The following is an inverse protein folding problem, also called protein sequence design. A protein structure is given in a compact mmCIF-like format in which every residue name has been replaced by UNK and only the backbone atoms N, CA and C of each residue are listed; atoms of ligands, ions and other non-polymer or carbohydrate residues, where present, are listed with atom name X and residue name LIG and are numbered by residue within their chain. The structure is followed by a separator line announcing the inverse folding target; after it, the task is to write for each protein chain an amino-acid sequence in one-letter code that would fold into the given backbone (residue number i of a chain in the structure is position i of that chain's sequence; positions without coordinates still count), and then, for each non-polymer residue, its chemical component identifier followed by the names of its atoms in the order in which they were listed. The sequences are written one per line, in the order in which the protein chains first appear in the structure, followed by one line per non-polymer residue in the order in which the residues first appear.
data_IF_887811012584
#
_entry.id   IF_887811012584
#
_cell.length_a   1.000
_cell.length_b   1.000
_cell.length_c   1.000
_cell.angle_alpha   90.00
_cell.angle_beta   90.00
_cell.angle_gamma   90.00
#
_symmetry.space_group_name_H-M   'P 1'
#
loop_
_entity.id
_entity.type
_entity.pdbx_description
1 polymer ?
#
# COMPACT_ATOMS: atom_id res chain seq x y z
N UNK A 1 -5.26 -16.51 18.98
CA UNK A 1 -4.27 -16.60 18.22
C UNK A 1 -3.69 -14.69 18.02
N UNK A 2 -2.60 -14.01 18.90
CA UNK A 2 -1.81 -14.87 19.78
C UNK A 2 -1.81 -13.08 20.63
N UNK A 3 -1.32 -13.04 21.89
CA UNK A 3 -1.25 -11.88 22.49
C UNK A 3 0.38 -11.54 21.51
N UNK A 4 0.17 -10.96 20.22
CA UNK A 4 1.29 -10.19 19.53
C UNK A 4 0.90 -8.86 19.52
N UNK A 5 0.71 -8.11 20.81
CA UNK A 5 0.72 -6.78 20.71
C UNK A 5 2.44 -6.64 21.29
N UNK A 6 3.19 -6.83 20.75
CA UNK A 6 4.58 -6.41 20.45
C UNK A 6 4.39 -4.45 20.28
N UNK A 7 4.76 -3.79 20.90
CA UNK A 7 4.88 -2.11 20.70
C UNK A 7 5.57 -1.88 19.93
N UNK A 8 6.54 -2.77 19.15
CA UNK A 8 7.92 -3.11 18.58
C UNK A 8 7.41 -3.59 17.20
N UNK A 9 6.07 -4.26 16.55
CA UNK A 9 5.96 -5.37 15.52
C UNK A 9 6.01 -6.79 15.19
N UNK A 10 5.91 -7.32 14.16
CA UNK A 10 6.49 -8.61 14.13
C UNK A 10 8.31 -8.82 14.28
N UNK A 11 8.81 -9.30 14.77
CA UNK A 11 10.19 -9.86 14.48
C UNK A 11 10.34 -9.70 12.73
N UNK A 12 11.34 -9.45 12.65
CA UNK A 12 11.60 -9.58 11.13
C UNK A 12 11.75 -11.05 10.53
N UNK A 13 12.34 -12.26 11.22
CA UNK A 13 12.28 -13.48 11.13
C UNK A 13 10.94 -13.77 11.28
N UNK A 14 9.75 -13.91 11.48
CA UNK A 14 8.53 -14.27 11.58
C UNK A 14 7.95 -13.83 10.92
N UNK A 15 8.01 -12.10 10.35
CA UNK A 15 7.26 -11.30 9.31
C UNK A 15 6.48 -12.25 8.08
N UNK A 16 7.78 -12.55 7.50
CA UNK A 16 6.87 -13.40 6.04
C UNK A 16 5.85 -14.42 6.32
N UNK A 17 6.29 -15.41 7.25
CA UNK A 17 5.55 -16.44 7.58
C UNK A 17 4.14 -15.63 8.42
N UNK A 18 4.16 -14.61 9.12
CA UNK A 18 2.52 -14.28 9.32
C UNK A 18 2.15 -13.45 8.67
N UNK A 19 2.49 -13.01 7.77
CA UNK A 19 2.07 -11.94 6.88
C UNK A 19 1.20 -12.55 5.66
N UNK A 20 1.93 -13.93 5.62
CA UNK A 20 1.33 -15.19 4.49
C UNK A 20 -0.33 -15.75 5.04
N UNK A 21 0.47 -16.14 6.69
CA UNK A 21 -1.29 -16.19 7.20
C UNK A 21 -1.95 -15.43 7.64
N UNK A 22 -1.45 -14.28 8.03
CA UNK A 22 -2.52 -13.27 8.57
C UNK A 22 -3.70 -12.47 7.33
N UNK A 23 -2.32 -12.77 6.14
CA UNK A 23 -3.39 -12.11 4.61
C UNK A 23 -4.25 -13.04 4.44
N UNK A 24 -4.42 -14.61 4.67
CA UNK A 24 -4.82 -15.18 3.94
C UNK A 24 -4.50 -15.70 2.83
N UNK A 25 -3.09 -15.58 2.61
CA UNK A 25 -2.48 -16.28 1.14
C UNK A 25 -2.70 -17.50 1.16
N UNK A 26 -2.22 -18.11 2.73
CA UNK A 26 -2.08 -19.43 2.62
C UNK A 26 -3.16 -20.17 2.07
N UNK A 27 -4.36 -19.80 2.44
CA UNK A 27 -5.48 -20.15 2.45
C UNK A 27 -5.77 -20.25 0.85
N UNK A 28 -5.43 -19.14 0.02
CA UNK A 28 -6.06 -18.48 -1.07
C UNK A 28 -4.71 -19.37 -2.32
N UNK A 29 -3.89 -19.81 -1.94
CA UNK A 29 -2.93 -20.10 -2.88
C UNK A 29 -3.38 -21.61 -3.71
N UNK A 30 -2.97 -21.25 -5.18
CA UNK A 30 -3.51 -22.40 -5.56
C UNK A 30 -2.12 -22.49 -6.70
N UNK A 31 -1.24 -23.20 -6.32
CA UNK A 31 -0.25 -24.07 -6.68
C UNK A 31 -0.94 -24.15 -8.80
N UNK A 32 0.29 -22.80 -9.30
CA UNK A 32 0.06 -22.55 -10.80
C UNK A 32 -0.78 -21.98 -10.91
N UNK A 33 -1.74 -21.41 -10.75
CA UNK A 33 -2.61 -20.57 -10.98
C UNK A 33 -1.67 -19.00 -11.23
N UNK A 34 -1.20 -18.30 -10.62
CA UNK A 34 0.23 -17.53 -10.85
C UNK A 34 0.51 -17.20 -11.83
N UNK A 35 0.89 -18.65 -12.48
CA UNK A 35 1.61 -18.63 -13.98
C UNK A 35 0.30 -19.02 -15.27
N UNK A 36 -0.54 -19.39 -14.72
CA UNK A 36 -2.13 -19.23 -15.18
C UNK A 36 -2.48 -17.95 -15.77
N UNK A 37 -2.32 -17.39 -14.63
CA UNK A 37 -3.13 -15.70 -15.18
C UNK A 37 -2.03 -14.82 -15.69
N UNK A 38 -0.67 -15.37 -15.79
CA UNK A 38 0.41 -14.30 -16.21
C UNK A 38 0.07 -14.51 -18.11
N UNK A 39 -0.16 -16.02 -18.08
CA UNK A 39 -0.66 -16.30 -19.68
C UNK A 39 -1.76 -15.53 -20.28
N UNK A 40 -2.79 -15.53 -19.47
CA UNK A 40 -4.05 -14.91 -19.71
C UNK A 40 -3.77 -13.60 -19.95
N UNK A 41 -3.34 -12.94 -18.96
CA UNK A 41 -2.51 -11.66 -19.03
C UNK A 41 -2.46 -11.50 -20.77
N UNK A 42 -1.58 -12.09 -21.17
CA UNK A 42 -0.53 -12.05 -22.56
C UNK A 42 -1.51 -12.60 -24.02
N UNK A 43 -1.89 -13.42 -23.47
CA UNK A 43 -3.37 -14.06 -24.48
C UNK A 43 -4.37 -12.77 -24.74
N UNK A 44 -4.95 -12.30 -23.39
CA UNK A 44 -6.08 -11.44 -23.53
C UNK A 44 -6.12 -10.33 -24.74
N UNK A 45 -7.14 -10.22 -25.56
CA UNK A 45 -7.53 -9.11 -26.26
C UNK A 45 -8.53 -8.34 -25.59
N UNK A 46 -8.71 -8.70 -24.03
CA UNK A 46 -10.01 -7.60 -23.93
C UNK A 46 -9.36 -6.07 -23.16
N UNK A 47 -10.11 -5.49 -23.84
CA UNK A 47 -9.32 -3.48 -23.82
C UNK A 47 -9.14 -3.27 -22.51
N UNK A 48 -10.08 -3.59 -21.58
CA UNK A 48 -9.91 -3.03 -20.17
C UNK A 48 -8.53 -3.76 -19.47
N UNK A 49 -8.17 -5.31 -20.03
CA UNK A 49 -6.69 -6.09 -19.28
C UNK A 49 -5.95 -4.95 -20.22
N UNK A 50 -6.09 -4.80 -21.24
CA UNK A 50 -5.16 -3.81 -22.38
C UNK A 50 -5.09 -2.45 -21.73
N UNK A 51 -5.56 -1.64 -21.11
CA UNK A 51 -5.20 -0.39 -20.83
C UNK A 51 -4.90 -0.46 -19.23
N UNK A 52 -5.48 -1.37 -18.46
CA UNK A 52 -4.29 -2.00 -17.33
C UNK A 52 -2.99 -2.28 -16.96
N UNK A 53 -2.46 -2.96 -18.19
CA UNK A 53 -1.24 -3.54 -18.54
C UNK A 53 -0.38 -2.18 -18.67
N UNK A 54 -0.65 -1.31 -19.34
CA UNK A 54 -0.32 -0.01 -20.20
C UNK A 54 -0.50 1.01 -18.97
N UNK A 55 -1.28 1.12 -18.66
CA UNK A 55 -0.90 1.87 -17.37
C UNK A 55 0.13 1.22 -16.03
N UNK A 56 0.31 0.14 -16.19
CA UNK A 56 0.46 -0.80 -14.85
C UNK A 56 2.67 -0.38 -15.47
N UNK A 57 2.80 -0.78 -16.84
CA UNK A 57 3.78 -0.24 -17.54
C UNK A 57 4.67 1.03 -17.12
N UNK A 58 3.67 1.88 -17.43
CA UNK A 58 4.12 3.25 -17.37
C UNK A 58 4.45 3.82 -15.87
N UNK A 59 3.61 3.02 -14.57
CA UNK A 59 4.16 3.18 -13.37
C UNK A 59 5.41 2.53 -12.90
N UNK A 60 5.87 0.98 -13.39
CA UNK A 60 6.70 0.39 -12.92
C UNK A 60 8.06 0.78 -13.10
N UNK A 61 8.55 1.49 -14.24
CA UNK A 61 9.44 2.00 -14.72
C UNK A 61 10.17 3.37 -13.80
N UNK A 62 9.01 3.56 -12.99
CA UNK A 62 9.10 4.89 -12.32
C UNK A 62 9.04 4.94 -10.82
N UNK A 63 8.60 3.23 -10.31
CA UNK A 63 8.48 3.10 -9.45
C UNK A 63 9.41 2.26 -8.23
N UNK A 64 9.67 3.14 -7.29
CA UNK A 64 11.23 2.77 -6.33
C UNK A 64 12.48 3.07 -6.71
N UNK A 65 12.64 3.42 -8.38
CA UNK A 65 13.92 3.73 -9.34
C UNK A 65 15.20 4.06 -9.03
N UNK A 66 14.82 4.33 -7.51
CA UNK A 66 16.54 4.94 -6.61
C UNK A 66 16.56 3.62 -6.19
N UNK A 67 15.82 2.46 -5.95
CA UNK A 67 16.38 1.51 -5.37
C UNK A 67 16.87 0.22 -6.43
N UNK A 68 18.41 -0.10 -6.45
CA UNK A 68 18.94 -1.18 -6.61
C UNK A 68 17.78 -2.38 -7.33
N UNK A 69 17.34 -2.55 -6.57
CA UNK A 69 16.36 -4.05 -6.47
C UNK A 69 15.61 -3.79 -7.20
N UNK A 70 15.06 -2.75 -8.20
CA UNK A 70 13.93 -2.32 -8.95
C UNK A 70 14.67 -1.60 -10.90
N UNK A 71 15.79 -0.73 -10.00
CA UNK A 71 16.79 -0.43 -11.11
C UNK A 71 17.73 -0.33 -10.61
N UNK A 72 18.75 -1.08 -11.65
CA UNK A 72 20.22 -1.09 -11.41
C UNK A 72 20.65 0.45 -12.22
N UNK A 73 20.98 1.51 -11.31
CA UNK A 73 21.42 3.06 -11.85
C UNK A 73 22.93 2.94 -12.47
N UNK A 74 23.72 1.79 -12.28
CA UNK A 74 24.98 1.72 -12.74
C UNK A 74 25.30 1.12 -14.02
N UNK A 75 24.70 0.31 -14.20
CA UNK A 75 24.27 -0.40 -15.52
C UNK A 75 23.27 0.25 -16.31
N UNK A 76 22.43 1.17 -15.72
CA UNK A 76 21.02 1.59 -16.36
C UNK A 76 20.08 0.88 -17.28
N UNK A 77 19.90 -0.46 -15.59
CA UNK A 77 19.38 -1.86 -16.38
C UNK A 77 17.97 -2.12 -15.05
N UNK A 78 17.04 -2.92 -15.35
CA UNK A 78 16.20 -3.71 -14.54
C UNK A 78 16.86 -3.75 -13.64
N UNK A 79 16.30 -4.01 -13.02
CA UNK A 79 16.74 -4.71 -10.93
C UNK A 79 15.92 -6.34 -11.36
N UNK A 80 16.59 -7.13 -9.98
CA UNK A 80 16.18 -8.44 -9.97
C UNK A 80 14.24 -8.43 -9.60
N UNK A 81 13.80 -7.17 -9.15
CA UNK A 81 12.01 -7.12 -8.43
C UNK A 81 11.36 -6.85 -9.72
N UNK A 82 12.22 -5.98 -10.96
CA UNK A 82 11.43 -5.18 -12.06
C UNK A 82 10.37 -6.02 -12.38
N UNK A 83 10.95 -7.54 -12.84
CA UNK A 83 9.95 -8.02 -13.67
C UNK A 83 9.02 -8.74 -12.12
N UNK A 84 9.13 -9.24 -11.53
CA UNK A 84 8.52 -9.58 -10.21
C UNK A 84 7.40 -8.94 -10.18
N UNK A 85 7.57 -7.64 -10.16
CA UNK A 85 6.59 -6.49 -9.40
C UNK A 85 5.50 -6.62 -10.76
N UNK A 86 5.98 -6.56 -12.35
CA UNK A 86 5.30 -6.26 -13.05
C UNK A 86 4.49 -7.77 -13.32
N UNK A 87 5.32 -8.83 -13.08
CA UNK A 87 4.05 -10.71 -13.37
C UNK A 87 3.33 -10.45 -11.99
N UNK A 88 3.35 -9.77 -10.72
CA UNK A 88 2.76 -9.87 -9.86
C UNK A 88 1.38 -8.68 -9.90
N UNK A 89 1.24 -7.71 -10.34
CA UNK A 89 0.63 -6.63 -10.83
C UNK A 89 -0.51 -7.12 -12.30
N UNK A 90 0.22 -7.84 -13.33
CA UNK A 90 0.03 -8.56 -14.40
C UNK A 90 -1.26 -9.62 -14.10
N UNK A 91 -0.85 -10.38 -13.23
CA UNK A 91 -1.74 -11.82 -12.49
C UNK A 91 -3.03 -10.93 -11.80
N UNK A 92 -2.82 -10.12 -11.13
CA UNK A 92 -3.90 -9.51 -10.56
C UNK A 92 -4.43 -8.71 -11.03
N UNK A 93 -4.71 -8.09 -11.95
CA UNK A 93 -5.70 -7.35 -12.99
C UNK A 93 -6.29 -8.16 -13.32
N UNK A 94 -5.90 -9.58 -13.93
CA UNK A 94 -6.86 -10.84 -14.72
C UNK A 94 -7.73 -11.63 -13.33
N UNK A 95 -7.03 -11.32 -12.48
CA UNK A 95 -7.31 -12.23 -11.09
C UNK A 95 -8.53 -11.30 -10.67
N UNK A 96 -9.07 -9.84 -10.94
CA UNK A 96 -9.70 -8.97 -10.27
C UNK A 96 -10.21 -7.87 -11.35
N UNK A 97 -10.50 -8.66 -12.01
CA UNK A 97 -10.81 -7.04 -13.46
C UNK A 97 -12.02 -6.36 -13.00
N UNK A 98 -12.53 -6.52 -12.19
CA UNK A 98 -13.49 -5.75 -11.17
C UNK A 98 -13.12 -4.47 -10.46
N UNK A 99 -11.41 -4.56 -10.40
CA UNK A 99 -10.68 -3.72 -9.36
C UNK A 99 -10.06 -3.39 -10.55
N UNK A 100 -9.43 -3.93 -11.24
CA UNK A 100 -7.91 -3.31 -12.21
C UNK A 100 -7.09 -3.19 -11.65
N UNK A 101 -5.97 -2.31 -12.24
CA UNK A 101 -4.99 -1.72 -11.78
C UNK A 101 -5.52 -0.20 -10.78
N UNK A 102 -5.22 0.18 -9.62
CA UNK A 102 -4.93 1.28 -9.05
C UNK A 102 -3.67 1.88 -8.76
N UNK A 103 -3.21 3.44 -8.94
CA UNK A 103 -2.20 3.70 -9.00
C UNK A 103 -2.24 4.15 -7.04
N UNK A 104 -0.55 3.72 -6.69
CA UNK A 104 -0.12 3.41 -5.55
C UNK A 104 -0.01 1.87 -5.43
N UNK A 105 -0.84 0.87 -6.17
CA UNK A 105 -1.05 -1.06 -6.30
C UNK A 105 0.87 -0.95 -6.57
N UNK A 106 1.29 -0.79 -7.24
CA UNK A 106 2.86 -0.54 -7.45
C UNK A 106 4.04 -0.56 -6.48
N UNK A 107 3.29 0.20 -5.77
CA UNK A 107 4.16 0.70 -4.45
C UNK A 107 4.06 0.14 -3.45
N UNK A 108 2.75 -0.16 -3.22
CA UNK A 108 2.60 -1.44 -2.19
C UNK A 108 3.55 -3.26 -2.51
N UNK A 109 3.17 -3.16 -3.78
CA UNK A 109 3.61 -5.23 -4.59
C UNK A 109 5.27 -4.45 -4.23
N UNK A 110 5.73 -3.27 -4.64
CA UNK A 110 7.18 -2.93 -4.54
C UNK A 110 8.34 -3.20 -3.11
N UNK A 111 7.06 -2.99 -2.09
CA UNK A 111 7.39 -2.88 -0.52
C UNK A 111 7.08 -4.27 -0.05
N UNK A 112 6.65 -5.06 -0.94
CA UNK A 112 5.83 -6.40 -0.73
C UNK A 112 7.53 -7.18 -0.84
N UNK A 113 7.56 -7.09 -1.94
CA UNK A 113 8.73 -7.73 -2.50
C UNK A 113 9.88 -7.40 -1.83
N UNK A 114 10.23 -6.03 -1.15
CA UNK A 114 11.43 -5.51 -0.65
C UNK A 114 11.37 -6.73 0.49
N UNK A 115 10.03 -6.39 1.62
CA UNK A 115 10.17 -7.35 2.73
C UNK A 115 10.80 -8.48 2.75
N UNK A 116 9.51 -9.27 1.72
CA UNK A 116 9.75 -10.71 1.44
C UNK A 116 10.96 -11.39 0.80
N UNK A 117 11.90 -10.84 -0.11
CA UNK A 117 13.27 -10.76 -0.53
C UNK A 117 14.09 -11.45 0.21
N UNK A 118 15.42 -12.10 -0.30
CA UNK A 118 16.47 -12.56 0.59
C UNK A 118 17.01 -11.44 0.61
N UNK A 119 17.25 -10.96 2.18
CA UNK A 119 18.10 -9.73 2.37
C UNK A 119 17.16 -9.06 3.67
N UNK A 120 15.92 -9.83 3.89
CA UNK A 120 15.77 -9.10 5.66
C UNK A 120 15.78 -9.96 5.95
N UNK A 121 17.17 -9.31 7.29
CA UNK A 121 17.41 -9.94 8.27
C UNK A 121 18.25 -11.83 8.18
N UNK A 122 19.31 -11.80 8.53
CA UNK A 122 19.57 -13.11 8.47
C UNK A 122 18.67 -14.31 9.43
N UNK A 123 18.32 -15.33 8.78
CA UNK A 123 17.25 -16.59 9.11
C UNK A 123 16.09 -16.17 8.79
N UNK A 124 15.62 -15.27 7.93
CA UNK A 124 14.40 -15.18 7.50
C UNK A 124 13.95 -16.08 6.24
N UNK A 125 13.02 -16.63 6.18
CA UNK A 125 12.38 -17.34 5.11
C UNK A 125 12.05 -16.33 4.15
N UNK A 126 12.65 -16.62 2.87
CA UNK A 126 11.90 -16.01 1.64
C UNK A 126 11.10 -16.16 1.04
N UNK A 127 9.65 -15.72 0.58
CA UNK A 127 8.69 -15.78 -0.11
C UNK A 127 8.86 -15.79 -1.77
N UNK A 128 8.10 -16.65 -2.67
CA UNK A 128 8.01 -16.94 -3.59
C UNK A 128 8.17 -15.99 -4.40
N UNK A 129 7.65 -14.91 -5.77
CA UNK A 129 6.86 -14.07 -6.64
C UNK A 129 5.53 -14.73 -6.34
N UNK A 130 4.88 -15.75 -6.10
CA UNK A 130 3.45 -16.38 -6.02
C UNK A 130 3.34 -16.07 -5.18
N UNK A 131 4.07 -15.82 -3.90
CA UNK A 131 3.96 -16.15 -2.24
C UNK A 131 3.50 -14.39 -2.40
N UNK A 132 4.34 -13.69 -3.37
CA UNK A 132 4.09 -12.24 -3.01
C UNK A 132 2.54 -12.17 -3.38
N UNK A 133 2.71 -12.31 -4.60
CA UNK A 133 1.24 -11.87 -5.29
C UNK A 133 0.08 -12.40 -4.35
N UNK A 134 -0.08 -13.76 -3.53
CA UNK A 134 -1.36 -14.05 -2.69
C UNK A 134 -1.67 -13.63 -2.15
N UNK A 135 -0.31 -13.03 -1.09
CA UNK A 135 -0.60 -12.03 0.00
C UNK A 135 -1.16 -10.94 -0.25
N UNK A 136 -0.32 -10.02 -1.93
CA UNK A 136 -1.27 -9.06 -2.19
C UNK A 136 -2.71 -8.99 -2.58
N UNK A 137 -3.27 -10.33 -3.13
CA UNK A 137 -4.55 -10.58 -3.39
C UNK A 137 -5.09 -10.35 -1.62
N UNK A 138 -4.79 -11.03 -0.60
CA UNK A 138 -5.46 -11.86 0.71
C UNK A 138 -5.11 -10.21 1.19
N UNK A 139 -4.08 -8.98 1.44
CA UNK A 139 -4.86 -7.44 1.37
C UNK A 139 -5.65 -7.05 0.39
N UNK A 140 -5.77 -6.80 -0.62
CA UNK A 140 -6.74 -6.26 -1.35
C UNK A 140 -8.23 -7.07 -0.86
N UNK A 141 -8.18 -8.46 -1.11
CA UNK A 141 -9.67 -8.38 -0.57
C UNK A 141 -10.07 -8.63 0.91
N UNK A 142 -9.09 -9.02 1.60
CA UNK A 142 -9.25 -9.69 2.73
C UNK A 142 -8.94 -8.71 4.21
N UNK A 143 -7.75 -7.57 4.16
CA UNK A 143 -7.45 -6.71 5.23
C UNK A 143 -8.30 -5.22 4.87
N UNK A 144 -8.44 -5.10 3.77
CA UNK A 144 -8.77 -3.68 3.38
C UNK A 144 -10.26 -3.18 3.60
N UNK A 145 -10.56 -2.24 4.43
CA UNK A 145 -12.20 -2.01 3.89
C UNK A 145 -12.99 -2.77 3.14
N UNK A 146 -13.88 -3.25 3.23
CA UNK A 146 -15.07 -3.74 2.08
C UNK A 146 -16.33 -3.00 2.54
N UNK A 147 -16.58 -2.19 1.03
CA UNK A 147 -17.88 -1.34 1.34
C UNK A 147 -19.20 -2.27 0.33
N UNK A 148 -19.73 -2.54 1.10
CA UNK A 148 -21.11 -4.12 0.80
C UNK A 148 -20.31 -4.91 0.19
N UNK A 149 -20.17 -4.88 -1.00
CA UNK A 149 -19.63 -6.29 -2.28
C UNK A 149 -18.37 -5.63 -3.00
N UNK A 150 -17.88 -4.73 -2.63
CA UNK A 150 -16.99 -3.69 -3.19
C UNK A 150 -15.85 -3.79 -2.56
N UNK A 151 -14.88 -4.09 -3.08
CA UNK A 151 -13.48 -3.95 -2.42
C UNK A 151 -12.62 -2.63 -2.20
N UNK A 152 -11.82 -2.62 -2.05
CA UNK A 152 -11.60 -1.15 -1.39
C UNK A 152 -10.93 -0.11 -2.88
N UNK A 153 -10.23 -1.16 -3.26
CA UNK A 153 -10.11 -0.77 -4.69
C UNK A 153 -10.99 -0.77 -6.02
N UNK A 154 -11.94 -0.80 -5.85
CA UNK A 154 -13.08 -1.03 -6.96
C UNK A 154 -13.30 0.63 -7.06
N UNK A 155 -13.51 0.81 -8.28
CA UNK A 155 -13.64 2.75 -8.38
C UNK A 155 -15.15 2.92 -7.92
N UNK A 156 -16.19 2.07 -7.83
CA UNK A 156 -17.07 2.29 -6.99
C UNK A 156 -16.85 2.62 -5.94
N UNK A 157 -16.36 2.29 -5.11
CA UNK A 157 -15.79 2.01 -3.67
C UNK A 157 -15.41 3.98 -3.11
N UNK A 158 -14.60 4.55 -4.07
CA UNK A 158 -14.18 5.77 -3.89
C UNK A 158 -15.14 6.72 -3.30
N UNK A 159 -16.53 6.84 -3.19
CA UNK A 159 -17.14 7.66 -2.31
C UNK A 159 -17.21 7.86 -0.97
N UNK A 160 -17.33 6.13 -0.77
CA UNK A 160 -17.42 5.43 0.33
C UNK A 160 -16.36 5.73 1.39
N UNK A 161 -15.17 5.44 0.58
CA UNK A 161 -13.78 6.15 0.92
C UNK A 161 -13.64 7.27 1.49
N UNK A 162 -14.14 8.27 0.63
CA UNK A 162 -14.27 9.41 1.00
C UNK A 162 -15.07 10.11 1.50
N UNK A 163 -16.06 9.15 1.72
CA UNK A 163 -16.78 9.55 3.43
C UNK A 163 -15.89 8.91 4.96
N UNK A 164 -15.48 8.08 4.40
CA UNK A 164 -15.01 7.47 5.76
C UNK A 164 -13.61 8.79 5.98
N UNK A 165 -12.70 8.50 5.05
CA UNK A 165 -11.91 10.07 4.90
C UNK A 165 -12.25 11.08 5.77
N UNK A 166 -13.52 12.02 5.11
CA UNK A 166 -14.29 13.19 5.41
C UNK A 166 -14.30 12.68 6.74
N UNK A 167 -14.90 11.61 7.48
CA UNK A 167 -15.05 11.54 9.09
C UNK A 167 -13.91 11.44 9.98
N UNK A 168 -12.90 10.83 9.23
CA UNK A 168 -11.27 10.86 9.68
C UNK A 168 -10.97 12.18 9.91
N UNK A 169 -11.03 12.91 9.04
CA UNK A 169 -10.65 14.78 9.13
C UNK A 169 -11.58 15.71 10.06
N UNK A 170 -13.10 15.71 9.54
CA UNK A 170 -14.10 16.23 10.33
C UNK A 170 -14.17 16.11 11.64
N UNK A 171 -13.94 14.92 12.12
CA UNK A 171 -14.46 14.69 13.14
C UNK A 171 -13.42 14.10 14.00
N UNK A 172 -12.06 13.21 13.35
CA UNK A 172 -11.61 12.30 14.52
C UNK A 172 -10.30 13.77 14.42
N UNK A 173 -10.03 13.99 13.33
CA UNK A 173 -8.85 15.21 13.33
C UNK A 173 -8.60 16.59 13.86
N UNK A 174 -9.91 16.96 13.57
CA UNK A 174 -10.31 18.01 13.93
C UNK A 174 -10.80 18.39 15.63
N UNK A 175 -10.86 16.87 16.43
CA UNK A 175 -11.12 16.64 17.85
C UNK A 175 -9.88 16.54 18.05
N UNK A 176 -9.26 15.63 17.87
CA UNK A 176 -7.57 15.49 18.32
C UNK A 176 -6.79 16.04 18.02
N UNK A 177 -6.27 17.10 17.04
CA UNK A 177 -4.81 17.77 16.64
C UNK A 177 -6.32 19.04 16.46
N UNK A 178 -6.96 20.15 16.94
CA UNK A 178 -7.63 20.93 16.67
C UNK A 178 -6.61 22.06 16.54
N UNK A 179 -6.02 23.02 17.03
CA UNK A 179 -4.65 23.80 16.48
C UNK A 179 -3.98 23.44 15.01
N UNK A 180 -3.53 22.57 14.54
CA UNK A 180 -2.91 22.06 13.69
C UNK A 180 -4.34 21.83 12.47
N UNK A 181 -5.31 21.18 12.86
CA UNK A 181 -6.33 21.82 11.86
C UNK A 181 -6.87 23.07 11.77
N UNK A 182 -6.92 23.83 12.67
CA UNK A 182 -7.27 25.38 12.47
C UNK A 182 -6.38 25.74 11.57
N UNK A 183 -4.93 25.77 11.95
CA UNK A 183 -3.63 26.20 10.91
C UNK A 183 -3.88 25.72 9.82
N UNK A 184 -3.90 24.01 9.49
CA UNK A 184 -4.28 23.79 7.80
C UNK A 184 -4.82 24.20 6.78
N UNK A 185 -6.23 24.70 8.08
CA UNK A 185 -7.66 25.23 7.15
C UNK A 185 -7.36 26.40 6.89
N UNK A 186 -6.75 27.52 7.79
CA UNK A 186 -6.43 29.08 7.52
C UNK A 186 -5.37 29.10 6.64
N UNK A 187 -4.31 27.91 5.93
CA UNK A 187 -3.71 27.87 5.17
C UNK A 187 -4.49 27.12 3.57
N UNK A 188 -5.70 26.99 3.44
CA UNK A 188 -6.11 26.52 2.42
C UNK A 188 -6.27 25.05 2.44
N UNK A 189 -5.49 23.91 2.83
CA UNK A 189 -4.67 22.60 2.87
C UNK A 189 -6.21 21.62 2.43
N UNK A 190 -6.04 21.04 1.31
CA UNK A 190 -7.39 20.22 1.32
C UNK A 190 -6.69 18.58 2.08
N UNK A 191 -7.00 18.78 3.44
CA UNK A 191 -6.32 17.65 4.40
C UNK A 191 -6.96 16.30 3.74
N UNK A 192 -8.16 16.55 3.41
CA UNK A 192 -8.94 14.99 2.87
C UNK A 192 -8.04 14.63 1.92
N UNK A 193 -8.00 15.40 0.93
CA UNK A 193 -6.86 14.88 -0.59
C UNK A 193 -6.01 14.22 -0.30
N UNK A 194 -5.06 14.76 0.94
CA UNK A 194 -3.82 14.13 1.58
C UNK A 194 -3.97 12.44 1.83
N UNK A 195 -5.30 12.82 3.19
CA UNK A 195 -5.47 11.47 3.82
C UNK A 195 -5.73 10.28 2.64
N UNK A 196 -6.86 10.95 1.66
CA UNK A 196 -7.05 9.59 0.55
C UNK A 196 -6.22 9.02 0.13
N UNK A 197 -4.97 10.08 -0.62
CA UNK A 197 -4.04 9.51 -1.06
C UNK A 197 -2.92 9.02 -0.38
N UNK A 198 -3.22 8.53 1.18
CA UNK A 198 -2.73 8.27 2.23
C UNK A 198 -3.18 6.49 1.93
N UNK A 199 -4.12 6.35 2.20
CA UNK A 199 -5.41 5.15 2.29
C UNK A 199 -5.08 4.80 0.99
N UNK A 200 -5.27 4.95 -0.46
CA UNK A 200 -5.25 4.35 -1.59
C UNK A 200 -3.61 3.93 -1.58
N UNK A 201 -2.30 4.49 -1.43
CA UNK A 201 -1.26 4.18 -1.60
C UNK A 201 -0.95 2.86 -0.18
N UNK A 202 -1.85 2.84 0.47
CA UNK A 202 -1.31 2.25 2.29
C UNK A 202 -0.15 2.65 2.80
N UNK A 203 0.00 4.28 2.45
CA UNK A 203 0.80 4.97 3.31
C UNK A 203 2.55 4.55 2.46
N UNK A 204 2.55 4.15 1.68
CA UNK A 204 3.95 3.96 0.83
C UNK A 204 4.51 4.45 0.15
N UNK A 205 3.49 6.00 0.11
CA UNK A 205 4.07 6.86 -0.37
C UNK A 205 4.90 8.27 0.46
N UNK A 206 4.17 8.54 1.35
CA UNK A 206 4.38 9.34 2.71
C UNK A 206 5.41 8.23 3.76
N UNK A 207 5.56 7.24 4.04
CA UNK A 207 6.47 6.48 4.73
C UNK A 207 7.74 5.98 4.12
N UNK A 208 8.70 6.75 3.39
CA UNK A 208 9.85 6.43 3.33
C UNK A 208 10.97 5.54 3.62
N UNK A 209 10.40 5.04 5.30
CA UNK A 209 11.03 4.11 6.06
C UNK A 209 11.00 2.86 5.79
N UNK A 210 10.98 1.82 5.17
CA UNK A 210 10.23 0.77 4.75
C UNK A 210 10.18 -0.33 6.01
N UNK A 211 10.95 -0.16 7.08
CA UNK A 211 10.63 -0.29 8.39
C UNK A 211 9.54 -0.06 9.07
N UNK A 212 9.05 1.34 9.30
CA UNK A 212 7.99 2.13 9.57
C UNK A 212 6.71 1.73 8.57
N UNK A 213 7.03 1.37 7.34
CA UNK A 213 5.53 0.90 6.54
C UNK A 213 5.76 -0.51 7.28
N UNK A 214 6.58 -1.46 7.19
CA UNK A 214 6.08 -2.66 7.54
C UNK A 214 5.47 -2.75 9.28
N UNK A 215 5.58 -1.49 10.19
CA UNK A 215 4.61 -1.55 11.22
C UNK A 215 3.46 -1.25 10.56
N UNK A 216 3.25 -0.52 9.35
CA UNK A 216 2.01 -0.08 9.46
C UNK A 216 1.03 -1.20 8.91
N UNK A 217 1.54 -1.88 7.94
CA UNK A 217 1.45 -3.22 7.22
C UNK A 217 1.00 -4.47 8.88
N UNK A 218 1.56 -4.41 9.53
CA UNK A 218 1.85 -5.86 10.52
C UNK A 218 0.83 -5.24 11.60
N UNK A 219 0.45 -4.01 11.73
CA UNK A 219 -1.17 -3.48 12.77
C UNK A 219 -2.30 -3.44 12.34
N UNK A 220 -2.18 -3.53 10.10
CA UNK A 220 -2.93 -3.86 9.44
C UNK A 220 -3.22 -4.99 9.79
N UNK A 221 -2.58 -5.93 9.73
CA UNK A 221 -2.73 -7.53 9.80
C UNK A 221 -3.49 -8.44 10.92
N UNK A 222 -3.23 -6.92 11.91
CA UNK A 222 -3.45 -7.10 13.31
C UNK A 222 -5.02 -6.51 14.04
N UNK A 223 -5.33 -5.74 13.00
CA UNK A 223 -6.43 -4.86 13.09
C UNK A 223 -8.06 -5.55 13.12
N UNK A 224 -8.63 -5.10 13.92
CA UNK A 224 -10.14 -5.92 13.72
C UNK A 224 -11.01 -5.10 13.10
N UNK A 225 -10.51 -3.92 12.67
CA UNK A 225 -11.35 -2.96 12.25
C UNK A 225 -10.04 -2.11 10.92
N UNK A 226 -10.48 -2.10 10.16
CA UNK A 226 -9.25 -1.63 9.03
C UNK A 226 -9.46 -0.43 8.76
N UNK A 227 -10.89 0.47 9.27
CA UNK A 227 -11.45 1.60 8.78
C UNK A 227 -10.77 2.81 9.98
N UNK A 228 -10.68 2.04 11.28
CA UNK A 228 -10.38 2.57 12.55
C UNK A 228 -8.63 2.66 12.25
N UNK A 229 -8.30 1.60 11.66
CA UNK A 229 -6.53 1.77 11.47
C UNK A 229 -5.99 2.43 10.80
N UNK A 230 -6.49 2.78 9.45
CA UNK A 230 -6.32 3.70 8.48
C UNK A 230 -6.35 5.04 9.02
N UNK A 231 -7.64 5.43 9.70
CA UNK A 231 -7.45 6.76 10.75
C UNK A 231 -7.03 6.81 11.28
N UNK A 232 -6.17 6.08 12.27
CA UNK A 232 -5.50 6.39 13.40
C UNK A 232 -3.84 6.85 13.10
N UNK A 233 -3.61 6.01 11.72
CA UNK A 233 -2.23 6.06 11.09
C UNK A 233 -2.12 7.25 10.62
N UNK A 234 -3.15 7.79 10.11
CA UNK A 234 -3.55 9.16 9.23
C UNK A 234 -3.29 10.56 10.69
N UNK A 235 -3.97 10.14 11.70
CA UNK A 235 -3.64 10.85 12.51
C UNK A 235 -2.50 10.92 13.31
N UNK A 236 -1.66 9.65 13.15
CA UNK A 236 -0.85 9.88 14.18
C UNK A 236 0.57 10.12 13.55
N UNK A 237 0.75 10.05 11.85
CA UNK A 237 1.37 11.16 11.31
C UNK A 237 1.23 12.58 10.91
N UNK A 238 0.10 12.94 10.81
CA UNK A 238 0.16 14.48 11.21
C UNK A 238 0.22 14.68 12.66
N UNK A 239 0.21 13.75 13.84
CA UNK A 239 1.10 14.35 15.08
C UNK A 239 2.12 14.39 15.35
N UNK A 240 3.22 13.06 14.35
CA UNK A 240 4.52 12.97 14.63
C UNK A 240 5.14 14.85 13.46
N UNK A 241 4.38 14.73 13.02
CA UNK A 241 4.75 16.10 11.67
C UNK A 241 4.40 17.41 12.37
N UNK A 242 3.79 17.28 13.60
CA UNK A 242 2.99 18.81 13.84
C UNK A 242 4.07 19.61 13.97
N UNK A 243 4.91 19.93 15.11
CA UNK A 243 5.68 20.66 14.81
C UNK A 243 6.30 21.40 13.75
N UNK A 244 6.66 20.72 12.60
CA UNK A 244 7.46 21.19 11.34
C UNK A 244 5.87 21.87 10.41
N UNK A 245 4.64 21.35 10.44
CA UNK A 245 3.60 21.90 9.95
C UNK A 245 3.02 23.08 10.40
N UNK A 246 3.66 23.37 12.35
CA UNK A 246 3.29 24.81 12.50
C UNK A 246 4.49 25.95 11.62
N UNK A 247 5.33 25.14 11.36
CA UNK A 247 6.24 26.11 10.50
C UNK A 247 5.95 26.59 9.07
N UNK A 248 5.36 25.76 8.29
CA UNK A 248 4.91 26.17 7.26
C UNK A 248 3.75 27.21 6.99
N UNK A 249 3.64 27.62 5.91
CA UNK A 249 3.29 29.20 5.73
C UNK A 249 2.68 29.49 4.42
N UNK A 250 2.89 28.53 4.14
CA UNK A 250 1.86 28.48 2.32
C UNK A 250 1.01 27.12 2.22
N UNK A 251 -0.26 26.98 1.42
CA UNK A 251 -0.50 25.82 1.35
C UNK A 251 0.35 24.50 0.41
N UNK A 252 1.08 25.05 -0.97
CA UNK A 252 2.04 24.67 -1.26
C UNK A 252 3.39 24.49 -0.46
N UNK A 253 3.72 24.29 0.54
CA UNK A 253 4.69 23.97 1.60
C UNK A 253 4.45 22.93 1.73
N UNK A 254 2.50 22.65 2.56
CA UNK A 254 2.57 21.73 3.44
C UNK A 254 2.11 20.26 2.23
N UNK A 255 1.85 20.89 0.54
CA UNK A 255 1.71 19.79 -0.02
C UNK A 255 3.53 18.98 -0.64
N UNK A 256 4.15 20.03 -0.21
CA UNK A 256 5.20 19.79 -1.11
C UNK A 256 6.45 18.91 0.24
N UNK A 257 6.38 19.28 1.55
CA UNK A 257 6.61 18.66 2.84
C UNK A 257 5.93 17.24 2.75
N UNK A 258 4.80 16.83 2.42
CA UNK A 258 4.53 15.29 2.50
C UNK A 258 4.74 14.76 1.19
N UNK A 259 5.44 15.37 0.06
CA UNK A 259 5.66 14.44 -1.65
C UNK A 259 7.24 14.57 -1.23
N UNK A 260 8.00 15.44 -0.50
CA UNK A 260 9.54 14.96 0.10
C UNK A 260 9.67 13.77 0.80
#
# INVERSE_FOLDING_TARGET
LLRLKSTDGFPSKYRNLLWLELSGASNKSVPGEFHRLLCLCQESSDPSIRTNVEQINLDVHRTLSSNKFFFDVEKCQPGPHFCKLQNILYAFIVHNPKVGYSQGMNRIVGNLLLATSEGSSQGTVGISEEGVFWMFVGIVEDLLPRYEQLFFFDPNALPFIQNDVSIAVKQHFANLLPQLFGHLNLLRVEIEIIVLGWWLGLFSEILKSLDIWFHVIDGLMLAKNPNVKLCAYSIAIFKLCERELFDLKTTGEVYSYFER
#
